data_IF_825377275805
#
_entry.id   IF_825377275805
#
_cell.length_a   1.000
_cell.length_b   1.000
_cell.length_c   1.000
_cell.angle_alpha   90.00
_cell.angle_beta   90.00
_cell.angle_gamma   90.00
#
_symmetry.space_group_name_H-M   'P 1'
#
loop_
_entity.id
_entity.type
_entity.pdbx_description
1 polymer ?
#
# COMPACT_ATOMS: atom_id res chain seq x y z
N UNK A 1 1.11 -6.73 -19.33
CA UNK A 1 -0.04 -6.24 -18.32
C UNK A 1 0.00 -7.31 -17.22
N UNK A 2 -0.24 -8.67 -17.23
CA UNK A 2 -0.55 -9.46 -16.30
C UNK A 2 0.91 -9.90 -15.49
N UNK A 3 2.09 -9.53 -15.83
CA UNK A 3 3.00 -9.23 -14.86
C UNK A 3 2.95 -8.10 -13.15
N UNK A 4 2.48 -7.13 -13.75
CA UNK A 4 1.95 -6.20 -13.17
C UNK A 4 1.27 -6.28 -11.94
N UNK A 5 -0.18 -7.49 -12.56
CA UNK A 5 -1.10 -7.68 -11.71
C UNK A 5 -0.67 -8.64 -10.73
N UNK A 6 -0.33 -9.56 -11.18
CA UNK A 6 0.44 -10.94 -10.46
C UNK A 6 1.76 -10.45 -9.22
N UNK A 7 2.56 -9.21 -9.10
CA UNK A 7 3.67 -8.78 -8.49
C UNK A 7 3.11 -8.43 -7.09
N UNK A 8 4.05 -8.12 -6.21
CA UNK A 8 3.87 -7.94 -5.05
C UNK A 8 3.51 -6.13 -5.04
N UNK A 9 2.77 -5.59 -4.12
CA UNK A 9 2.48 -3.95 -4.16
C UNK A 9 3.93 -3.35 -4.24
N UNK A 10 5.18 -3.97 -2.98
CA UNK A 10 6.29 -3.22 -3.17
C UNK A 10 6.66 -3.20 -4.45
N UNK A 11 6.59 -4.38 -5.08
CA UNK A 11 7.05 -4.24 -6.62
C UNK A 11 6.84 -2.98 -7.55
N UNK A 12 5.47 -3.18 -7.62
CA UNK A 12 4.49 -2.00 -8.12
C UNK A 12 5.15 -0.79 -8.28
N UNK A 13 4.96 -0.39 -6.72
CA UNK A 13 5.53 0.70 -6.10
C UNK A 13 6.94 1.30 -6.72
N UNK A 14 7.72 0.51 -6.70
CA UNK A 14 9.11 0.22 -6.26
C UNK A 14 9.80 0.55 -8.19
N UNK A 15 9.01 0.11 -8.93
CA UNK A 15 9.15 0.24 -10.50
C UNK A 15 8.46 1.39 -11.19
N UNK A 16 7.20 1.66 -10.28
CA UNK A 16 6.76 3.09 -10.81
C UNK A 16 8.10 4.27 -10.79
N UNK A 17 8.16 4.30 -9.28
CA UNK A 17 8.95 5.42 -8.69
C UNK A 17 10.61 4.96 -9.40
N UNK A 18 10.90 4.35 -9.94
CA UNK A 18 12.48 3.62 -10.45
C UNK A 18 12.11 4.24 -12.13
N UNK A 19 11.07 4.00 -12.67
CA UNK A 19 10.32 4.59 -14.03
C UNK A 19 10.64 6.25 -14.14
N UNK A 20 10.01 6.40 -12.77
CA UNK A 20 9.97 8.35 -12.47
C UNK A 20 11.13 8.54 -12.28
N UNK A 21 12.17 7.91 -11.62
CA UNK A 21 13.75 8.57 -10.97
C UNK A 21 14.40 8.53 -12.73
N UNK A 22 14.16 7.18 -13.40
CA UNK A 22 14.97 7.46 -14.83
C UNK A 22 14.75 8.14 -15.46
N UNK A 23 13.24 9.08 -15.95
CA UNK A 23 12.95 9.84 -16.52
C UNK A 23 13.38 10.96 -16.31
N UNK A 24 13.25 11.01 -14.68
CA UNK A 24 13.61 12.57 -14.14
C UNK A 24 15.47 12.75 -14.56
N UNK A 25 16.05 11.66 -14.39
CA UNK A 25 17.91 11.45 -14.83
C UNK A 25 17.59 12.07 -16.44
N UNK A 26 16.73 11.10 -16.93
CA UNK A 26 17.30 11.73 -18.78
C UNK A 26 16.52 12.79 -18.89
N UNK A 27 15.61 13.70 -18.30
CA UNK A 27 15.16 15.64 -18.36
C UNK A 27 16.40 16.30 -18.11
N UNK A 28 17.15 15.78 -16.72
CA UNK A 28 18.33 16.17 -16.53
C UNK A 28 19.01 16.20 -17.56
N UNK A 29 19.98 15.16 -17.73
CA UNK A 29 20.71 14.97 -18.67
C UNK A 29 20.58 15.95 -19.53
N UNK A 30 19.72 15.85 -20.81
CA UNK A 30 19.37 16.87 -21.44
C UNK A 30 19.59 18.06 -21.69
N UNK A 31 18.65 18.71 -20.44
CA UNK A 31 19.49 20.22 -20.17
C UNK A 31 20.81 20.28 -19.49
N UNK A 32 21.45 18.95 -19.12
CA UNK A 32 23.12 19.50 -18.81
C UNK A 32 23.32 19.50 -20.04
N UNK A 33 23.10 19.10 -21.22
CA UNK A 33 23.74 18.64 -22.24
C UNK A 33 23.45 20.33 -23.01
N UNK A 34 22.62 21.00 -22.96
CA UNK A 34 21.54 22.08 -23.53
C UNK A 34 22.80 23.38 -22.86
N UNK A 35 22.84 22.90 -21.39
CA UNK A 35 24.02 24.47 -20.90
C UNK A 35 25.05 24.16 -21.17
N UNK A 36 25.57 22.79 -21.18
CA UNK A 36 26.84 22.72 -21.68
C UNK A 36 27.60 23.51 -23.28
N UNK A 37 26.60 22.95 -23.90
CA UNK A 37 26.87 23.50 -25.23
C UNK A 37 26.74 24.93 -25.65
N UNK A 38 25.73 25.53 -24.70
CA UNK A 38 25.77 27.35 -24.42
C UNK A 38 27.05 27.62 -24.01
N UNK A 39 27.50 26.72 -22.75
CA UNK A 39 28.83 27.05 -22.37
C UNK A 39 29.52 27.44 -23.14
N UNK A 40 29.91 26.45 -24.03
CA UNK A 40 30.59 26.21 -25.56
C UNK A 40 31.08 27.67 -26.10
N UNK A 41 29.60 27.86 -26.57
CA UNK A 41 28.97 28.83 -27.24
C UNK A 41 29.05 30.48 -26.92
N UNK A 42 29.31 30.42 -25.57
CA UNK A 42 29.31 31.96 -25.04
C UNK A 42 31.17 31.58 -24.63
N UNK A 43 31.53 30.68 -24.84
CA UNK A 43 33.65 30.88 -24.73
C UNK A 43 33.89 30.91 -25.57
N UNK A 44 33.41 30.09 -27.07
CA UNK A 44 34.25 30.89 -28.22
C UNK A 44 33.64 32.82 -28.21
N UNK A 45 32.94 32.96 -27.78
CA UNK A 45 32.00 34.71 -28.41
C UNK A 45 33.22 35.27 -27.58
N UNK A 46 33.62 34.58 -26.16
CA UNK A 46 34.19 35.67 -25.07
C UNK A 46 35.91 35.33 -25.18
N UNK A 47 36.17 34.34 -25.36
CA UNK A 47 37.67 34.04 -25.41
C UNK A 47 38.24 34.07 -26.56
N UNK A 48 37.81 34.27 -27.25
CA UNK A 48 38.60 33.95 -28.79
C UNK A 48 37.79 35.28 -29.69
N UNK A 49 36.74 35.20 -30.16
CA UNK A 49 36.04 36.62 -31.31
C UNK A 49 36.13 38.30 -30.19
N UNK A 50 35.78 38.34 -29.43
CA UNK A 50 35.69 39.62 -28.76
C UNK A 50 37.57 39.90 -28.58
N UNK A 51 38.19 39.07 -28.16
CA UNK A 51 39.77 39.08 -27.59
C UNK A 51 40.52 39.16 -29.10
N UNK A 52 40.02 38.77 -29.98
CA UNK A 52 40.30 39.47 -31.70
C UNK A 52 39.98 40.16 -32.76
N UNK A 53 38.80 40.73 -31.89
CA UNK A 53 38.20 42.16 -32.39
C UNK A 53 39.40 42.96 -31.01
N UNK A 54 39.75 43.08 -29.95
CA UNK A 54 40.17 43.97 -29.59
C UNK A 54 41.31 44.23 -29.91
N UNK A 55 41.96 42.81 -29.90
CA UNK A 55 43.56 42.84 -30.56
C UNK A 55 43.64 43.81 -31.78
N UNK A 56 43.06 43.20 -32.34
CA UNK A 56 43.18 43.95 -34.34
C UNK A 56 42.61 45.39 -34.29
N UNK A 57 41.57 46.25 -33.07
CA UNK A 57 41.36 47.38 -33.47
C UNK A 57 42.65 48.02 -32.34
N UNK A 58 43.23 47.40 -31.17
CA UNK A 58 43.84 48.05 -31.03
C UNK A 58 45.35 48.49 -32.07
N UNK A 59 45.66 47.38 -32.62
CA UNK A 59 46.43 47.34 -33.58
C UNK A 59 46.45 48.54 -34.41
N UNK A 60 45.43 48.47 -34.78
CA UNK A 60 44.60 49.72 -36.11
C UNK A 60 44.59 50.71 -35.56
N UNK A 61 44.25 51.13 -34.14
CA UNK A 61 44.67 52.30 -33.17
C UNK A 61 46.23 52.45 -32.90
N UNK A 62 47.04 51.82 -32.73
CA UNK A 62 47.95 52.06 -32.64
C UNK A 62 48.85 52.63 -34.07
N UNK A 63 48.86 51.69 -35.13
CA UNK A 63 49.01 52.35 -35.92
C UNK A 63 48.46 53.76 -37.02
N UNK A 64 47.44 53.94 -36.63
CA UNK A 64 46.68 55.01 -36.85
C UNK A 64 47.32 56.08 -35.94
N UNK A 65 47.85 55.57 -34.84
CA UNK A 65 48.44 56.94 -33.93
C UNK A 65 49.89 57.08 -34.13
N UNK A 66 50.38 56.08 -34.67
CA UNK A 66 52.03 56.27 -35.32
C UNK A 66 51.85 56.97 -36.43
N UNK A 67 50.77 56.57 -37.75
CA UNK A 67 50.56 57.44 -38.86
C UNK A 67 50.70 58.89 -38.53
N UNK A 68 49.63 59.47 -37.90
CA UNK A 68 49.39 60.71 -37.06
C UNK A 68 50.55 61.42 -36.48
N UNK A 69 51.62 60.64 -35.67
CA UNK A 69 52.88 61.05 -34.83
C UNK A 69 53.88 61.69 -36.22
N UNK A 70 53.65 60.92 -37.59
CA UNK A 70 54.75 61.20 -38.53
C UNK A 70 54.08 62.64 -38.57
N UNK A 71 52.83 62.70 -39.43
CA UNK A 71 52.58 64.08 -39.54
C UNK A 71 52.53 64.77 -38.70
N UNK A 72 52.80 65.24 -37.40
CA UNK A 72 52.70 65.99 -36.09
C UNK A 72 54.46 66.12 -36.19
N UNK A 73 55.26 65.03 -36.47
CA UNK A 73 56.63 65.37 -36.02
C UNK A 73 56.97 66.01 -36.99
N UNK A 74 56.62 65.72 -38.46
CA UNK A 74 56.82 66.74 -39.64
C UNK A 74 56.43 68.28 -39.39
N UNK A 75 55.16 68.12 -38.78
CA UNK A 75 54.78 69.95 -38.68
C UNK A 75 55.27 70.75 -37.75
N UNK A 76 55.95 69.63 -36.36
CA UNK A 76 56.48 70.43 -35.58
C UNK A 76 58.08 71.05 -36.20
N UNK A 77 58.41 70.57 -37.46
CA UNK A 77 59.95 71.07 -37.69
C UNK A 77 59.67 72.79 -38.51
N UNK A 78 58.63 73.40 -38.45
CA UNK A 78 58.17 74.40 -38.47
C UNK A 78 58.44 75.64 -37.65
N UNK A 79 57.77 75.03 -36.43
CA UNK A 79 57.12 75.70 -35.35
C UNK A 79 57.86 76.27 -34.15
N UNK A 80 59.34 76.32 -33.90
CA UNK A 80 60.30 76.52 -33.48
C UNK A 80 60.12 75.64 -31.71
N UNK A 81 59.27 74.57 -31.96
CA UNK A 81 59.03 73.13 -31.22
C UNK A 81 60.39 72.85 -30.43
N UNK A 82 60.17 72.95 -29.43
CA UNK A 82 61.35 72.62 -28.67
C UNK A 82 61.81 70.94 -29.04
N UNK A 83 63.26 70.39 -29.24
CA UNK A 83 63.58 69.40 -29.66
C UNK A 83 63.24 67.98 -28.50
N UNK A 84 63.18 68.81 -27.19
CA UNK A 84 62.16 67.52 -26.00
C UNK A 84 61.05 67.47 -26.63
N UNK A 85 60.34 68.08 -26.88
CA UNK A 85 58.78 67.46 -27.59
C UNK A 85 59.03 67.03 -28.93
N UNK A 86 59.71 66.96 -29.51
CA UNK A 86 60.01 66.12 -30.74
C UNK A 86 60.76 64.86 -30.75
N UNK A 87 61.44 64.50 -29.67
CA UNK A 87 61.87 63.11 -28.95
C UNK A 87 60.89 62.50 -28.18
N UNK A 88 60.08 63.23 -27.69
CA UNK A 88 58.69 62.56 -27.29
C UNK A 88 58.00 62.29 -28.54
N UNK A 89 58.01 63.26 -29.16
CA UNK A 89 56.78 62.47 -30.73
C UNK A 89 57.53 60.93 -30.67
N UNK A 90 58.87 61.21 -31.18
CA UNK A 90 60.04 60.02 -31.95
C UNK A 90 59.21 58.92 -30.55
N UNK A 91 59.54 58.86 -29.67
CA UNK A 91 59.49 57.76 -28.24
C UNK A 91 57.94 57.73 -28.69
N UNK A 92 57.05 58.33 -28.55
CA UNK A 92 55.35 57.60 -28.98
C UNK A 92 55.56 56.81 -30.11
N UNK A 93 55.79 57.19 -31.26
CA UNK A 93 55.91 56.52 -32.46
C UNK A 93 56.59 55.36 -32.32
N UNK A 94 57.35 54.89 -31.33
CA UNK A 94 58.39 54.09 -31.78
C UNK A 94 57.61 53.14 -30.83
N UNK A 95 57.29 53.46 -29.82
CA UNK A 95 56.32 53.07 -28.62
C UNK A 95 54.53 52.60 -29.46
N UNK A 96 53.88 52.92 -30.15
CA UNK A 96 52.93 52.61 -31.15
C UNK A 96 53.64 51.66 -32.20
N UNK A 97 54.50 51.73 -32.94
CA UNK A 97 54.26 50.54 -33.59
C UNK A 97 55.15 49.36 -32.94
N UNK A 98 55.35 49.21 -31.91
CA UNK A 98 55.97 48.13 -30.96
C UNK A 98 54.66 47.61 -30.33
N UNK A 99 53.81 48.11 -29.86
CA UNK A 99 52.51 48.11 -29.29
C UNK A 99 51.53 47.45 -30.48
N UNK A 100 51.69 47.95 -31.88
CA UNK A 100 50.59 47.66 -32.97
C UNK A 100 51.29 45.71 -33.43
N UNK A 101 52.65 45.54 -33.35
CA UNK A 101 53.09 44.63 -33.49
C UNK A 101 52.65 43.44 -32.68
N UNK A 102 53.34 43.74 -31.45
CA UNK A 102 53.18 43.30 -29.87
C UNK A 102 51.57 43.05 -30.08
N UNK A 103 50.67 43.41 -30.02
CA UNK A 103 49.31 42.92 -29.99
C UNK A 103 48.48 42.20 -31.48
N UNK A 104 49.21 42.54 -32.83
CA UNK A 104 48.70 41.54 -33.93
C UNK A 104 49.30 40.15 -33.66
N UNK A 105 50.58 40.24 -33.01
CA UNK A 105 51.11 38.70 -32.83
C UNK A 105 50.26 37.86 -31.59
N UNK A 106 49.73 38.98 -30.71
CA UNK A 106 48.49 37.92 -29.76
C UNK A 106 47.62 37.49 -31.01
N UNK A 107 46.84 38.19 -31.81
CA UNK A 107 45.92 37.94 -32.47
C UNK A 107 46.11 36.73 -33.22
N UNK A 108 47.42 37.08 -34.16
CA UNK A 108 47.69 35.75 -35.08
C UNK A 108 47.87 34.43 -33.94
N UNK A 109 48.36 34.51 -33.03
CA UNK A 109 48.08 33.38 -31.88
C UNK A 109 46.76 32.68 -31.83
N UNK A 110 45.61 33.57 -32.12
CA UNK A 110 44.58 32.79 -31.85
C UNK A 110 43.78 32.44 -33.03
N UNK A 111 42.55 31.33 -32.73
CA UNK A 111 42.15 30.58 -33.87
C UNK A 111 41.31 31.90 -35.17
N UNK A 112 41.75 31.62 -36.21
CA UNK A 112 41.84 32.66 -37.36
C UNK A 112 40.74 31.37 -38.48
N UNK A 113 39.70 31.95 -38.96
CA UNK A 113 38.76 32.10 -40.48
C UNK A 113 40.06 32.04 -41.38
N UNK A 114 39.97 31.77 -42.53
CA UNK A 114 40.49 31.59 -43.88
C UNK A 114 40.83 33.20 -44.04
N UNK A 115 39.88 33.63 -44.14
CA UNK A 115 39.60 35.39 -44.63
C UNK A 115 40.39 36.12 -43.60
N UNK A 116 40.58 35.93 -42.37
CA UNK A 116 41.14 36.27 -41.14
C UNK A 116 42.88 36.50 -41.43
N UNK A 117 42.90 34.52 -41.85
CA UNK A 117 44.62 34.41 -42.10
C UNK A 117 45.00 34.88 -43.21
N UNK A 118 44.39 34.88 -44.47
CA UNK A 118 44.83 35.60 -45.49
C UNK A 118 44.97 37.23 -45.69
N UNK A 119 43.99 37.94 -45.20
CA UNK A 119 44.59 39.20 -44.60
C UNK A 119 45.65 39.85 -43.79
N UNK A 120 45.93 38.52 -42.48
CA UNK A 120 46.81 38.58 -41.48
C UNK A 120 48.24 38.21 -42.23
N UNK A 121 48.17 37.35 -43.50
CA UNK A 121 49.37 36.98 -43.94
C UNK A 121 49.95 38.44 -45.34
N UNK A 122 48.70 38.57 -46.04
CA UNK A 122 49.21 40.25 -46.76
C UNK A 122 49.42 41.40 -45.64
N UNK A 123 48.89 41.50 -44.41
CA UNK A 123 49.54 42.78 -43.41
C UNK A 123 50.79 42.63 -43.43
N UNK A 124 51.27 41.06 -42.83
CA UNK A 124 52.68 41.01 -42.81
C UNK A 124 53.57 41.18 -43.32
N UNK A 125 53.08 40.20 -45.03
CA UNK A 125 53.98 40.81 -45.79
C UNK A 125 54.28 42.53 -45.98
N UNK A 126 53.15 43.08 -46.02
CA UNK A 126 53.58 44.43 -46.03
C UNK A 126 54.14 45.38 -44.80
N UNK A 127 53.91 44.80 -43.74
CA UNK A 127 54.19 45.64 -42.30
C UNK A 127 56.00 46.08 -42.67
N UNK A 128 56.85 45.12 -43.01
CA UNK A 128 58.51 45.68 -43.04
C UNK A 128 58.72 46.71 -43.94
N UNK A 129 57.93 46.78 -45.46
CA UNK A 129 57.78 47.90 -46.52
C UNK A 129 56.96 49.10 -45.74
N UNK A 130 56.21 49.34 -44.95
CA UNK A 130 55.45 50.18 -43.91
C UNK A 130 56.76 50.98 -43.29
N UNK A 131 57.14 49.60 -42.29
CA UNK A 131 58.02 50.61 -41.19
C UNK A 131 59.25 50.92 -41.70
N UNK A 132 59.82 50.14 -43.20
CA UNK A 132 61.26 51.19 -43.52
C UNK A 132 60.95 52.29 -44.06
N UNK A 133 59.52 52.92 -44.34
CA UNK A 133 59.05 53.37 -45.24
C UNK A 133 58.82 55.04 -43.86
N UNK A 134 58.20 54.49 -42.94
CA UNK A 134 58.12 55.51 -42.14
C UNK A 134 59.28 56.03 -41.01
N UNK A 135 60.30 54.75 -41.26
CA UNK A 135 61.80 55.38 -40.56
C UNK A 135 62.31 56.31 -41.68
N UNK A 136 62.59 56.26 -43.17
CA UNK A 136 62.60 57.35 -43.86
C UNK A 136 62.14 58.24 -43.79
N UNK A 137 60.51 58.85 -43.67
CA UNK A 137 60.43 60.17 -43.45
C UNK A 137 61.22 60.23 -41.73
N UNK A 138 60.84 59.50 -41.08
CA UNK A 138 61.69 59.95 -40.05
C UNK A 138 63.38 60.85 -39.90
N UNK A 139 63.87 59.67 -41.09
CA UNK A 139 65.43 60.34 -41.77
C UNK A 139 65.64 61.45 -42.10
N UNK A 140 64.44 61.33 -43.24
CA UNK A 140 64.69 62.95 -43.63
C UNK A 140 63.92 64.11 -42.91
N UNK A 141 63.27 63.99 -42.05
CA UNK A 141 62.74 64.72 -40.90
C UNK A 141 64.03 65.22 -40.21
N UNK A 142 65.19 64.84 -39.77
CA UNK A 142 65.91 64.69 -39.40
C UNK A 142 67.41 65.51 -39.43
N UNK A 143 67.06 64.76 -41.26
CA UNK A 143 68.15 65.67 -42.21
C UNK A 143 67.58 67.01 -42.53
N UNK A 144 66.69 67.71 -42.35
CA UNK A 144 66.17 68.99 -42.26
C UNK A 144 65.27 69.16 -44.00
N UNK A 145 65.20 67.78 -45.18
CA UNK A 145 64.62 67.52 -45.82
C UNK A 145 62.96 67.45 -46.19
N UNK A 146 62.69 68.41 -45.69
CA UNK A 146 61.12 68.60 -45.07
C UNK A 146 60.16 68.50 -46.74
N UNK A 147 60.49 68.93 -47.99
CA UNK A 147 59.50 68.72 -49.30
C UNK A 147 59.88 66.90 -49.41
N UNK A 148 60.78 66.26 -49.50
CA UNK A 148 61.06 64.71 -49.67
C UNK A 148 60.50 64.26 -48.60
N UNK A 149 60.14 64.41 -47.15
CA UNK A 149 59.67 63.84 -45.79
C UNK A 149 58.00 64.34 -46.06
N UNK A 150 57.64 64.97 -46.44
CA UNK A 150 56.35 65.54 -46.70
C UNK A 150 56.14 64.08 -47.96
N UNK A 151 56.68 64.24 -49.18
CA UNK A 151 56.12 63.41 -50.10
C UNK A 151 56.24 61.88 -49.62
N UNK A 152 56.75 61.65 -49.17
CA UNK A 152 57.29 60.21 -48.80
C UNK A 152 56.29 59.86 -47.90
N UNK A 153 55.82 60.56 -46.63
CA UNK A 153 54.88 60.56 -45.95
C UNK A 153 53.17 60.40 -46.15
N UNK A 154 53.43 61.20 -47.51
CA UNK A 154 51.61 61.19 -48.07
C UNK A 154 52.08 60.03 -49.10
N UNK A 155 52.83 59.52 -49.65
CA UNK A 155 53.07 58.12 -50.25
C UNK A 155 52.42 57.03 -49.22
N UNK A 156 53.37 57.15 -48.50
CA UNK A 156 52.96 56.04 -47.06
C UNK A 156 51.76 55.98 -46.57
N UNK A 157 51.53 57.14 -46.86
CA UNK A 157 49.87 57.12 -45.72
C UNK A 157 48.73 56.59 -46.70
N UNK A 158 48.90 57.22 -48.00
CA UNK A 158 47.68 57.20 -49.22
C UNK A 158 47.99 55.40 -49.75
N UNK A 159 48.99 54.96 -49.84
CA UNK A 159 49.12 53.36 -50.61
C UNK A 159 49.51 52.69 -49.12
N UNK A 160 50.50 53.02 -48.58
CA UNK A 160 50.96 51.61 -47.37
C UNK A 160 50.07 51.68 -46.24
N UNK A 161 50.13 52.84 -45.71
CA UNK A 161 48.93 52.69 -44.13
C UNK A 161 47.51 52.35 -44.58
N UNK A 162 46.79 52.83 -45.93
CA UNK A 162 46.05 52.59 -46.74
C UNK A 162 45.81 51.14 -46.95
N UNK A 163 46.50 50.27 -47.09
CA UNK A 163 46.39 48.94 -47.28
C UNK A 163 46.71 48.05 -46.03
N UNK A 164 47.16 48.66 -44.68
CA UNK A 164 47.36 47.97 -44.37
C UNK A 164 45.97 47.78 -43.27
N UNK A 165 45.64 48.93 -43.36
CA UNK A 165 44.45 49.66 -42.54
C UNK A 165 43.29 48.57 -43.37
N UNK A 166 43.36 48.33 -44.80
CA UNK A 166 42.33 47.53 -44.96
C UNK A 166 42.06 46.31 -44.70
N UNK A 167 43.38 45.47 -44.29
CA UNK A 167 43.39 44.03 -44.29
C UNK A 167 42.65 43.76 -42.33
N UNK A 168 43.92 45.35 -41.66
CA UNK A 168 43.01 45.00 -40.54
C UNK A 168 41.15 45.30 -40.22
N UNK A 169 40.91 45.78 -41.18
CA UNK A 169 39.38 46.28 -41.32
C UNK A 169 38.80 45.11 -41.69
N UNK A 170 39.08 43.95 -42.74
CA UNK A 170 38.78 42.81 -43.52
C UNK A 170 39.05 42.04 -42.08
N UNK A 171 39.97 41.45 -41.44
CA UNK A 171 40.01 41.15 -40.05
C UNK A 171 39.05 41.24 -39.02
N UNK A 172 38.64 42.65 -38.62
CA UNK A 172 37.96 43.28 -37.95
C UNK A 172 36.29 42.54 -38.17
N UNK A 173 35.95 42.60 -39.51
CA UNK A 173 34.70 42.62 -40.35
C UNK A 173 34.39 41.18 -39.96
N UNK A 174 35.45 39.88 -40.36
CA UNK A 174 35.30 38.50 -39.94
C UNK A 174 34.85 38.34 -38.76
N UNK A 175 35.75 38.81 -37.81
CA UNK A 175 35.60 38.66 -36.19
C UNK A 175 34.40 38.98 -36.14
N UNK A 176 33.64 40.48 -36.69
CA UNK A 176 32.14 40.85 -35.95
C UNK A 176 31.06 40.37 -37.01
N UNK A 177 31.55 39.63 -37.84
CA UNK A 177 30.63 38.82 -38.67
C UNK A 177 30.44 37.44 -37.23
N UNK A 178 31.36 36.37 -37.36
CA UNK A 178 31.19 35.26 -36.63
C UNK A 178 30.87 35.54 -35.25
N UNK A 179 31.01 36.81 -34.11
CA UNK A 179 30.20 37.19 -33.66
C UNK A 179 29.08 37.00 -33.34
N UNK A 180 28.36 37.81 -34.81
CA UNK A 180 26.70 37.65 -34.93
C UNK A 180 26.25 36.18 -35.26
N UNK A 181 27.04 35.55 -36.19
CA UNK A 181 27.03 33.95 -36.86
C UNK A 181 26.74 33.07 -35.23
N UNK A 182 27.60 33.50 -34.60
CA UNK A 182 27.75 32.74 -33.10
C UNK A 182 26.83 33.01 -32.30
N UNK A 183 26.14 34.59 -31.85
CA UNK A 183 24.90 34.68 -31.31
C UNK A 183 23.75 34.44 -31.90
N UNK A 184 23.33 34.58 -33.13
CA UNK A 184 22.48 33.92 -34.06
C UNK A 184 22.64 32.20 -33.86
N UNK A 185 23.42 31.42 -33.84
CA UNK A 185 23.55 30.29 -33.88
C UNK A 185 23.21 29.68 -32.36
N UNK A 186 23.62 30.18 -31.04
CA UNK A 186 23.43 30.27 -29.45
C UNK A 186 22.18 30.72 -29.10
N UNK A 187 21.39 31.39 -30.12
CA UNK A 187 20.20 31.44 -29.74
C UNK A 187 19.13 30.48 -30.56
N UNK A 188 19.50 29.94 -31.43
CA UNK A 188 18.52 28.57 -31.86
C UNK A 188 18.95 27.87 -31.24
N UNK A 189 20.32 27.79 -30.33
CA UNK A 189 20.65 26.21 -29.79
C UNK A 189 19.34 26.53 -28.71
N UNK A 190 19.39 27.42 -27.83
CA UNK A 190 18.88 27.65 -26.76
C UNK A 190 17.16 27.59 -26.97
N UNK A 191 16.19 27.87 -27.99
CA UNK A 191 15.55 27.92 -28.33
C UNK A 191 15.28 26.31 -28.52
N UNK A 192 16.10 25.26 -29.35
CA UNK A 192 16.06 24.32 -29.40
C UNK A 192 15.91 23.26 -28.67
N UNK A 193 17.25 23.77 -27.15
CA UNK A 193 17.12 23.20 -25.98
C UNK A 193 15.79 23.23 -25.01
N UNK A 194 15.25 24.28 -25.02
CA UNK A 194 14.30 25.30 -24.45
C UNK A 194 13.25 24.15 -24.79
N UNK A 195 13.03 24.17 -25.88
CA UNK A 195 11.84 23.25 -26.79
C UNK A 195 12.02 21.78 -26.28
N UNK A 196 12.83 21.04 -26.96
CA UNK A 196 13.37 19.91 -26.01
C UNK A 196 13.10 19.13 -24.45
N UNK A 197 13.56 20.27 -23.53
CA UNK A 197 13.30 20.39 -22.60
C UNK A 197 12.22 20.67 -21.80
N UNK A 198 11.22 21.34 -22.52
CA UNK A 198 9.70 21.23 -22.46
C UNK A 198 9.08 20.30 -23.04
N UNK A 199 9.60 19.96 -24.11
CA UNK A 199 8.52 18.49 -24.50
C UNK A 199 8.86 17.29 -23.24
N UNK A 200 10.16 17.17 -23.07
CA UNK A 200 10.57 16.09 -22.04
C UNK A 200 10.16 16.53 -20.64
N UNK A 201 9.98 17.68 -19.90
CA UNK A 201 8.78 17.72 -18.72
C UNK A 201 7.77 17.27 -18.63
N UNK A 202 7.08 17.46 -20.38
CA UNK A 202 5.43 17.35 -20.36
C UNK A 202 5.12 15.82 -20.98
N UNK A 203 6.15 15.05 -21.49
CA UNK A 203 6.44 13.77 -21.66
C UNK A 203 6.21 12.85 -20.37
N UNK A 204 6.88 13.25 -19.27
CA UNK A 204 7.72 13.07 -18.67
C UNK A 204 6.58 13.09 -17.20
N UNK A 205 6.35 14.30 -17.09
CA UNK A 205 4.36 14.81 -16.22
C UNK A 205 3.22 13.93 -16.90
N UNK A 206 3.23 13.59 -18.52
CA UNK A 206 2.26 12.88 -18.22
C UNK A 206 2.14 11.38 -17.77
N UNK A 207 3.33 10.77 -17.87
CA UNK A 207 3.72 9.11 -17.81
C UNK A 207 3.70 9.13 -15.89
N UNK A 208 4.05 10.20 -15.56
CA UNK A 208 3.76 10.31 -13.78
C UNK A 208 2.51 10.35 -14.14
N UNK A 209 1.56 11.10 -14.38
CA UNK A 209 0.15 10.90 -14.08
C UNK A 209 -0.45 9.88 -14.49
N UNK A 210 -0.22 9.11 -15.48
CA UNK A 210 -0.53 7.73 -15.95
C UNK A 210 -0.22 6.83 -15.06
N UNK A 211 1.12 6.62 -14.83
CA UNK A 211 1.58 5.79 -13.91
C UNK A 211 0.35 5.42 -12.39
N UNK A 212 0.66 7.13 -11.75
CA UNK A 212 0.25 7.00 -10.82
C UNK A 212 -1.90 6.77 -10.45
N UNK A 213 -2.03 7.28 -11.94
CA UNK A 213 -3.27 6.40 -11.97
C UNK A 213 -3.88 5.33 -12.16
N UNK A 214 -2.79 4.46 -12.80
CA UNK A 214 -2.55 3.52 -13.12
C UNK A 214 -2.68 2.42 -11.82
N UNK A 215 -1.40 2.75 -10.82
CA UNK A 215 -1.24 2.03 -9.90
C UNK A 215 -1.85 2.31 -8.73
N UNK A 216 -2.97 3.37 -8.47
CA UNK A 216 -3.65 3.75 -7.77
C UNK A 216 -4.78 2.83 -8.06
N UNK A 217 -5.02 2.65 -9.15
CA UNK A 217 -6.35 2.04 -9.84
C UNK A 217 -5.95 0.39 -9.06
N UNK A 218 -4.78 -0.07 -9.67
CA UNK A 218 -4.67 -1.23 -9.60
C UNK A 218 -4.77 -1.91 -7.69
N UNK A 219 -4.20 -1.06 -7.05
CA UNK A 219 -4.16 -0.77 -5.58
C UNK A 219 -5.92 -0.93 -5.11
N UNK A 220 -6.13 -0.02 -5.27
CA UNK A 220 -7.50 0.68 -4.40
C UNK A 220 -8.68 -0.22 -5.08
N UNK A 221 -9.25 -0.76 -6.14
CA UNK A 221 -9.98 -1.42 -7.07
C UNK A 221 -10.30 -2.78 -5.90
N UNK A 222 -8.92 -3.99 -5.88
CA UNK A 222 -9.14 -5.29 -5.49
C UNK A 222 -9.47 -4.81 -3.99
N UNK A 223 -8.65 -3.96 -3.06
CA UNK A 223 -8.70 -3.84 -1.84
C UNK A 223 -10.54 -3.20 -1.78
N UNK A 224 -11.18 -2.55 -2.23
CA UNK A 224 -12.62 -1.88 -2.25
C UNK A 224 -13.83 -3.13 -2.47
N UNK A 225 -13.08 -4.54 -3.36
CA UNK A 225 -13.52 -5.64 -2.73
C UNK A 225 -13.44 -6.37 -1.90
N UNK A 226 -12.64 -6.41 -1.01
CA UNK A 226 -12.16 -7.28 -0.31
C UNK A 226 -12.58 -6.69 0.95
N UNK A 227 -13.34 -5.51 0.86
CA UNK A 227 -13.69 -4.24 2.07
C UNK A 227 -15.38 -4.68 1.87
N UNK A 228 -16.18 -4.64 0.54
CA UNK A 228 -17.41 -5.44 0.56
C UNK A 228 -17.57 -6.68 0.41
N UNK A 229 -16.59 -7.28 0.67
CA UNK A 229 -16.77 -9.02 1.12
C UNK A 229 -16.84 -8.95 2.09
N UNK A 230 -15.54 -8.52 3.23
CA UNK A 230 -15.99 -8.37 4.69
C UNK A 230 -17.19 -8.12 5.10
N UNK A 231 -17.57 -6.55 4.39
CA UNK A 231 -19.09 -6.09 4.88
C UNK A 231 -20.24 -6.78 5.03
N UNK A 232 -20.05 -7.84 4.16
CA UNK A 232 -20.96 -8.95 3.42
C UNK A 232 -21.24 -9.91 4.61
N UNK A 233 -20.00 -10.70 5.12
CA UNK A 233 -19.52 -11.51 5.43
C UNK A 233 -20.30 -11.15 7.03
N UNK A 234 -19.80 -10.06 7.68
CA UNK A 234 -20.19 -9.16 8.58
C UNK A 234 -21.97 -9.50 8.72
N UNK A 235 -22.38 -8.85 7.80
CA UNK A 235 -23.81 -8.78 7.19
C UNK A 235 -24.62 -10.49 7.71
N UNK A 236 -23.81 -11.04 7.55
CA UNK A 236 -24.39 -12.77 7.83
C UNK A 236 -24.74 -13.31 6.08
N UNK A 237 -24.13 -12.89 5.03
CA UNK A 237 -24.46 -12.79 3.85
C UNK A 237 -23.23 -13.77 3.41
N UNK A 238 -23.16 -15.07 3.14
CA UNK A 238 -22.12 -16.08 2.93
C UNK A 238 -22.45 -16.82 1.80
N UNK A 239 -23.54 -15.83 0.44
CA UNK A 239 -23.94 -16.93 -0.78
C UNK A 239 -23.29 -16.65 -1.51
N UNK A 240 -22.31 -15.30 -1.68
CA UNK A 240 -21.88 -14.79 -2.77
C UNK A 240 -20.48 -15.34 -2.73
N UNK A 241 -20.08 -15.85 -3.57
CA UNK A 241 -18.28 -16.39 -3.72
C UNK A 241 -17.44 -15.28 -4.03
N UNK A 242 -16.51 -15.39 -3.08
CA UNK A 242 -15.42 -14.57 -3.14
C UNK A 242 -14.43 -14.93 -3.67
N UNK A 243 -14.09 -14.16 -5.31
CA UNK A 243 -13.05 -14.92 -6.42
C UNK A 243 -11.98 -14.02 -6.17
N UNK A 244 -10.81 -14.30 -6.00
CA UNK A 244 -9.46 -14.00 -6.03
C UNK A 244 -9.14 -14.28 -7.97
N UNK A 245 -8.30 -13.41 -8.65
CA UNK A 245 -7.61 -13.04 -9.88
C UNK A 245 -6.25 -12.69 -10.12
N UNK A 246 -5.61 -13.08 -8.65
CA UNK A 246 -4.77 -12.45 -8.26
C UNK A 246 -3.91 -12.68 -7.70
N UNK A 247 -2.50 -13.03 -7.81
CA UNK A 247 -1.15 -13.35 -6.83
C UNK A 247 -0.49 -12.60 -5.88
N UNK A 248 -0.87 -11.37 -5.80
CA UNK A 248 -0.26 -10.30 -5.07
C UNK A 248 -1.68 -10.05 -3.53
N UNK A 249 -0.99 -9.25 -2.77
CA UNK A 249 -1.35 -9.05 -1.33
C UNK A 249 -2.73 -8.67 -1.58
N UNK A 250 -2.87 -8.45 -2.58
CA UNK A 250 -4.61 -8.15 -2.14
C UNK A 250 -5.42 -9.42 -2.98
N UNK A 251 -5.21 -10.21 -3.72
CA UNK A 251 -5.78 -11.25 -3.92
C UNK A 251 -5.14 -12.30 -2.87
N UNK A 252 -4.18 -12.51 -2.30
CA UNK A 252 -4.37 -13.45 -0.72
C UNK A 252 -5.15 -12.89 0.50
N UNK A 253 -5.40 -11.30 0.62
CA UNK A 253 -6.63 -11.05 1.32
C UNK A 253 -7.92 -11.86 1.06
N UNK A 254 -7.86 -11.71 -0.20
CA UNK A 254 -9.60 -11.86 -1.26
C UNK A 254 -9.35 -13.53 -0.86
N UNK A 255 -8.35 -14.43 -1.35
CA UNK A 255 -8.46 -16.06 -0.95
C UNK A 255 -8.74 -16.01 0.73
N UNK A 256 -7.83 -15.45 2.00
CA UNK A 256 -8.56 -15.88 3.38
C UNK A 256 -9.83 -15.00 3.79
N UNK A 257 -9.96 -14.29 2.99
CA UNK A 257 -11.55 -14.10 3.08
C UNK A 257 -12.79 -14.90 2.89
N UNK A 258 -12.48 -15.51 1.13
CA UNK A 258 -12.92 -16.69 0.90
C UNK A 258 -13.11 -18.08 1.97
N UNK A 259 -11.82 -18.47 2.83
CA UNK A 259 -11.61 -19.31 3.18
C UNK A 259 -12.54 -19.37 4.81
N UNK A 260 -12.21 -18.32 5.14
CA UNK A 260 -13.11 -17.52 6.28
C UNK A 260 -14.80 -17.87 5.99
N UNK A 261 -15.17 -16.95 4.80
CA UNK A 261 -16.57 -17.34 4.31
C UNK A 261 -16.56 -19.06 4.81
N UNK A 262 -15.74 -19.39 3.85
CA UNK A 262 -16.35 -21.56 4.18
C UNK A 262 -16.45 -21.84 5.30
N UNK A 263 -15.17 -21.51 6.32
CA UNK A 263 -15.47 -22.12 7.52
C UNK A 263 -16.64 -21.68 8.52
N UNK A 264 -17.33 -20.11 8.03
CA UNK A 264 -18.39 -19.61 8.24
C UNK A 264 -19.31 -20.63 8.34
N UNK A 265 -19.61 -20.57 6.91
CA UNK A 265 -20.95 -21.95 6.35
C UNK A 265 -20.72 -22.68 6.84
N UNK A 266 -19.70 -23.55 6.91
CA UNK A 266 -19.91 -25.06 7.61
C UNK A 266 -19.96 -24.98 9.14
N UNK A 267 -19.50 -23.83 9.84
CA UNK A 267 -19.98 -23.99 11.39
C UNK A 267 -21.69 -23.53 11.24
N UNK A 268 -22.17 -23.14 10.39
CA UNK A 268 -23.61 -22.74 10.63
C UNK A 268 -24.40 -23.67 9.70
N UNK A 269 -24.00 -24.52 8.68
CA UNK A 269 -24.35 -25.85 8.73
C UNK A 269 -24.29 -27.09 9.46
N UNK A 270 -23.25 -26.95 10.45
CA UNK A 270 -23.47 -27.57 11.66
C UNK A 270 -24.24 -27.55 12.67
N UNK A 271 -24.42 -26.28 12.96
CA UNK A 271 -25.13 -25.70 13.79
C UNK A 271 -26.63 -26.42 13.62
N UNK A 272 -27.37 -25.99 12.22
CA UNK A 272 -28.34 -26.25 12.01
C UNK A 272 -28.51 -27.52 12.01
N UNK A 273 -28.10 -28.21 11.20
CA UNK A 273 -27.75 -30.09 11.58
C UNK A 273 -28.02 -30.64 12.96
N UNK A 274 -27.43 -29.77 14.31
CA UNK A 274 -27.42 -30.09 15.78
C UNK A 274 -28.82 -29.75 15.90
N UNK A 275 -29.76 -28.33 15.58
CA UNK A 275 -30.43 -27.75 15.98
C UNK A 275 -31.73 -28.97 15.29
N UNK A 276 -31.52 -29.64 14.08
CA UNK A 276 -33.03 -30.70 13.75
C UNK A 276 -32.88 -32.13 14.42
N UNK A 277 -31.45 -31.93 14.34
CA UNK A 277 -31.40 -33.58 15.57
C UNK A 277 -31.90 -33.21 17.32
N UNK A 278 -31.91 -31.93 17.58
CA UNK A 278 -32.25 -31.22 19.10
C UNK A 278 -33.46 -31.44 18.71
N UNK A 279 -34.34 -30.94 17.59
CA UNK A 279 -35.39 -30.73 17.29
C UNK A 279 -36.44 -32.46 17.56
N UNK A 280 -35.94 -32.83 16.84
CA UNK A 280 -36.07 -34.66 16.46
C UNK A 280 -36.22 -35.28 17.69
N UNK A 281 -35.13 -35.31 18.42
CA UNK A 281 -34.90 -35.91 19.83
C UNK A 281 -36.40 -34.97 20.83
N UNK A 282 -36.35 -33.70 20.80
CA UNK A 282 -37.62 -33.22 21.20
C UNK A 282 -38.70 -33.52 21.29
N UNK A 283 -39.19 -34.26 20.05
CA UNK A 283 -40.40 -34.39 19.72
C UNK A 283 -40.43 -36.40 20.14
N UNK A 284 -39.46 -37.02 20.02
CA UNK A 284 -39.57 -38.05 20.81
C UNK A 284 -40.29 -38.17 21.97
N UNK A 285 -39.28 -37.24 23.29
CA UNK A 285 -38.97 -36.85 24.12
C UNK A 285 -40.64 -36.43 24.54
N UNK A 286 -41.45 -35.73 24.09
CA UNK A 286 -42.59 -35.28 23.78
C UNK A 286 -43.77 -36.61 23.70
N UNK A 287 -43.32 -37.60 22.57
CA UNK A 287 -44.46 -39.02 22.42
C UNK A 287 -43.92 -39.79 23.45
N UNK A 288 -42.61 -40.09 24.40
CA UNK A 288 -42.21 -40.71 25.37
C UNK A 288 -43.04 -40.35 26.70
N UNK A 289 -43.35 -38.67 26.88
CA UNK A 289 -43.64 -38.47 27.60
C UNK A 289 -45.22 -38.53 27.99
N UNK A 290 -45.77 -38.57 26.38
CA UNK A 290 -47.37 -38.71 26.56
C UNK A 290 -47.70 -40.27 26.77
N UNK A 291 -46.77 -41.29 26.12
CA UNK A 291 -47.08 -42.32 26.49
C UNK A 291 -46.89 -42.76 27.95
N UNK A 292 -46.11 -42.15 29.08
CA UNK A 292 -46.05 -42.48 30.31
C UNK A 292 -46.75 -41.36 31.06
N UNK A 293 -47.39 -40.48 30.52
CA UNK A 293 -48.72 -40.01 31.35
C UNK A 293 -49.55 -41.25 30.74
N UNK A 294 -50.04 -41.70 29.79
CA UNK A 294 -51.20 -42.43 29.75
C UNK A 294 -50.65 -43.57 30.92
N UNK A 295 -49.44 -44.37 30.74
CA UNK A 295 -49.45 -45.55 31.47
C UNK A 295 -49.44 -45.15 33.10
N UNK A 296 -49.26 -43.63 33.34
CA UNK A 296 -49.59 -42.92 34.96
C UNK A 296 -50.88 -43.17 34.92
N UNK A 297 -51.77 -42.75 34.27
CA UNK A 297 -53.44 -42.53 33.96
C UNK A 297 -53.91 -44.44 34.35
N UNK A 298 -53.40 -45.54 33.83
CA UNK A 298 -53.83 -46.89 34.00
C UNK A 298 -53.10 -47.46 35.18
N UNK A 299 -51.95 -46.96 35.67
CA UNK A 299 -51.80 -47.43 36.96
C UNK A 299 -52.60 -46.53 38.19
N UNK A 300 -52.71 -45.61 38.09
CA UNK A 300 -53.89 -45.00 39.07
C UNK A 300 -55.55 -45.46 39.18
N UNK A 301 -55.39 -45.98 37.82
CA UNK A 301 -56.91 -46.41 37.77
C UNK A 301 -57.16 -48.13 38.44
N UNK A 302 -55.80 -48.93 37.96
CA UNK A 302 -55.68 -50.08 38.95
C UNK A 302 -54.78 -49.66 40.13
N UNK A 303 -54.68 -48.86 40.46
CA UNK A 303 -54.58 -48.40 42.43
C UNK A 303 -55.71 -47.98 43.00
N UNK A 304 -57.09 -47.91 42.08
CA UNK A 304 -58.43 -47.44 42.53
C UNK A 304 -58.82 -48.92 42.60
N UNK A 305 -58.95 -49.72 42.30
CA UNK A 305 -59.36 -51.17 41.69
C UNK A 305 -58.54 -51.78 42.47
N UNK A 306 -57.33 -51.92 43.07
CA UNK A 306 -56.47 -52.89 44.04
C UNK A 306 -56.99 -52.22 45.72
N UNK A 307 -57.52 -50.59 46.04
CA UNK A 307 -57.98 -50.06 46.90
C UNK A 307 -59.14 -50.52 46.92
N UNK A 308 -60.43 -50.51 46.07
CA UNK A 308 -61.57 -51.04 46.22
C UNK A 308 -61.70 -52.76 46.56
N UNK A 309 -60.61 -53.31 46.32
CA UNK A 309 -60.17 -54.83 46.14
C UNK A 309 -60.13 -55.05 47.71
N UNK A 310 -59.01 -54.04 48.21
CA UNK A 310 -58.51 -54.05 50.00
C UNK A 310 -59.97 -53.57 50.84
N UNK A 311 -60.70 -52.23 50.38
CA UNK A 311 -61.65 -52.60 51.26
C UNK A 311 -62.91 -53.44 51.21
N UNK A 312 -63.38 -54.28 50.23
CA UNK A 312 -63.99 -55.69 49.92
C UNK A 312 -63.48 -56.71 50.83
N UNK A 313 -61.95 -57.12 50.60
CA UNK A 313 -61.86 -57.98 51.95
C UNK A 313 -61.35 -57.24 53.04
N UNK A 314 -61.09 -56.11 53.66
CA UNK A 314 -61.59 -55.38 54.92
C UNK A 314 -62.98 -55.89 55.35
N UNK A 315 -64.07 -55.77 54.82
CA UNK A 315 -65.32 -56.17 55.41
C UNK A 315 -65.63 -57.80 55.15
N UNK A 316 -65.02 -58.12 54.23
CA UNK A 316 -64.91 -59.86 54.14
C UNK A 316 -64.35 -60.79 55.56
N UNK A 317 -63.25 -60.10 55.90
CA UNK A 317 -62.53 -60.14 57.37
C UNK A 317 -63.07 -59.83 58.13
N UNK A 318 -63.62 -58.87 58.60
CA UNK A 318 -64.94 -58.28 59.49
C UNK A 318 -65.99 -58.95 59.37
N UNK A 319 -66.51 -59.52 58.32
CA UNK A 319 -67.84 -60.81 58.32
C UNK A 319 -67.49 -62.09 58.74
N UNK A 320 -66.36 -62.38 58.70
CA UNK A 320 -65.76 -63.58 59.12
C UNK A 320 -65.38 -63.30 60.40
N UNK A 321 -64.87 -62.30 61.18
CA UNK A 321 -64.52 -62.29 62.40
C UNK A 321 -65.67 -62.16 63.45
N UNK A 322 -66.88 -61.53 62.90
CA UNK A 322 -68.39 -61.58 63.33
C UNK A 322 -68.65 -62.95 63.25
N UNK A 323 -68.43 -63.49 62.01
CA UNK A 323 -68.94 -65.15 62.09
C UNK A 323 -68.21 -66.14 63.07
N UNK A 324 -66.85 -65.74 63.22
CA UNK A 324 -66.37 -66.58 64.35
C UNK A 324 -66.80 -66.27 65.30
N UNK A 325 -66.83 -64.64 66.10
CA UNK A 325 -67.07 -64.24 66.87
C UNK A 325 -68.84 -65.27 67.67
N UNK A 326 -69.78 -65.33 66.56
CA UNK A 326 -70.81 -65.76 66.83
C UNK A 326 -71.38 -67.14 66.66
N UNK A 327 -70.24 -68.10 66.39
CA UNK A 327 -69.99 -69.47 66.48
C UNK A 327 -69.86 -69.84 67.84
N UNK A 328 -68.44 -69.03 68.19
CA UNK A 328 -67.81 -69.23 69.43
C UNK A 328 -68.82 -68.92 70.39
N UNK A 329 -70.39 -68.11 70.31
CA UNK A 329 -70.69 -67.57 71.17
C UNK A 329 -72.34 -68.86 71.33
N UNK A 330 -72.53 -69.48 69.97
CA UNK A 330 -73.28 -70.63 69.68
C UNK A 330 -72.75 -71.42 70.00
N UNK A 331 -71.14 -72.10 69.65
CA UNK A 331 -70.50 -73.15 70.66
C UNK A 331 -70.42 -73.14 71.95
N UNK A 332 -70.59 -72.13 73.12
CA UNK A 332 -70.42 -71.76 74.36
C UNK A 332 -71.91 -72.39 74.50
N UNK A 333 -73.04 -71.49 73.96
CA UNK A 333 -74.76 -72.07 74.45
C UNK A 333 -74.96 -73.54 74.40
N UNK A 334 -74.36 -73.90 73.21
CA UNK A 334 -74.36 -75.68 72.96
C UNK A 334 -73.48 -76.45 74.42
N UNK A 335 -72.81 -76.03 74.81
CA UNK A 335 -71.53 -76.20 75.50
C UNK A 335 -72.53 -76.61 77.21
N UNK A 336 -73.08 -75.32 77.29
CA UNK A 336 -74.08 -74.96 78.36
C UNK A 336 -75.47 -75.92 78.30
N UNK A 337 -75.83 -76.10 77.54
CA UNK A 337 -77.21 -77.11 77.34
C UNK A 337 -76.62 -78.23 77.31
N UNK A 338 -75.15 -78.81 77.15
CA UNK A 338 -75.00 -79.74 77.10
C UNK A 338 -74.43 -80.41 78.64
N UNK A 339 -73.92 -79.29 79.60
CA UNK A 339 -73.93 -79.38 81.17
C UNK A 339 -75.46 -79.64 81.52
N UNK A 340 -76.35 -78.58 81.19
CA UNK A 340 -77.71 -79.06 81.64
C UNK A 340 -78.14 -80.12 81.38
N UNK A 341 -78.01 -80.58 80.29
CA UNK A 341 -78.48 -82.18 79.77
C UNK A 341 -77.76 -83.15 80.53
N UNK A 342 -76.36 -82.99 80.95
CA UNK A 342 -75.88 -84.20 81.44
C UNK A 342 -76.37 -83.95 83.23
N UNK A 343 -76.83 -82.82 83.84
CA UNK A 343 -77.66 -82.67 84.83
C UNK A 343 -78.94 -83.66 84.89
N UNK A 344 -79.86 -83.05 83.76
CA UNK A 344 -80.74 -84.13 83.69
C UNK A 344 -80.42 -85.45 83.79
N UNK A 345 -79.48 -85.89 82.77
CA UNK A 345 -79.30 -87.58 82.65
C UNK A 345 -78.62 -87.52 84.34
N UNK A 346 -77.97 -87.09 84.97
CA UNK A 346 -77.63 -87.60 87.04
C UNK A 346 -78.99 -87.85 87.30
N UNK A 347 -80.31 -86.69 87.17
CA UNK A 347 -81.14 -86.74 87.96
C UNK A 347 -81.85 -88.13 87.36
N UNK A 348 -81.77 -88.22 86.41
CA UNK A 348 -82.72 -89.42 85.97
C UNK A 348 -82.14 -91.11 86.42
N UNK A 349 -80.49 -90.61 86.51
CA UNK A 349 -79.74 -92.18 87.15
C UNK A 349 -80.40 -92.54 88.33
N UNK A 350 -80.12 -91.07 89.20
CA UNK A 350 -80.42 -90.86 90.74
C UNK A 350 -82.05 -91.73 90.73
N UNK A 351 -82.81 -91.05 89.85
CA UNK A 351 -84.28 -91.83 90.35
C UNK A 351 -84.75 -93.29 89.29
N UNK A 352 -83.43 -93.66 88.61
CA UNK A 352 -83.24 -95.18 88.52
C UNK A 352 -82.99 -95.87 89.59
N UNK A 353 -82.16 -95.33 90.37
CA UNK A 353 -81.56 -96.34 91.60
C UNK A 353 -82.29 -96.18 92.47
N UNK A 354 -83.50 -95.27 93.03
CA UNK A 354 -84.47 -94.91 94.07
C UNK A 354 -85.48 -96.00 93.03
N UNK A 355 -85.85 -95.97 92.16
CA UNK A 355 -86.76 -97.16 91.54
C UNK A 355 -86.26 -98.55 91.51
N UNK A 356 -84.97 -98.95 91.55
CA UNK A 356 -84.22 -99.82 91.88
C UNK A 356 -84.44 -100.69 93.46
N UNK A 357 -84.38 -99.71 94.53
CA UNK A 357 -84.41 -99.83 95.81
C UNK A 357 -85.78 -99.92 96.04
N UNK A 358 -86.83 -99.40 95.69
CA UNK A 358 -88.33 -99.65 95.53
C UNK A 358 -88.79 -101.30 95.00
N UNK A 359 -88.34 -101.20 94.07
CA UNK A 359 -88.29 -102.71 93.60
C UNK A 359 -87.74 -103.92 93.90
N UNK A 360 -86.63 -103.36 94.74
CA UNK A 360 -86.22 -104.58 95.69
C UNK A 360 -87.07 -104.58 96.86
N UNK A 361 -87.41 -103.76 97.97
CA UNK A 361 -88.52 -103.92 99.02
C UNK A 361 -89.53 -104.45 98.62
N UNK A 362 -90.50 -104.23 97.13
CA UNK A 362 -91.27 -104.84 97.04
C UNK A 362 -90.96 -106.01 97.11
N UNK A 363 -90.03 -106.66 96.04
CA UNK A 363 -90.03 -108.12 95.93
C UNK A 363 -89.51 -108.77 97.61
N UNK A 364 -89.38 -108.14 98.19
CA UNK A 364 -88.86 -108.30 99.77
C UNK A 364 -90.35 -108.80 100.06
N UNK A 365 -91.35 -107.67 100.19
CA UNK A 365 -92.83 -107.83 100.99
C UNK A 365 -93.49 -109.03 100.10
N UNK A 366 -93.03 -108.99 98.99
CA UNK A 366 -93.92 -110.63 97.74
C UNK A 366 -93.35 -111.43 97.98
N UNK A 367 -92.06 -112.05 99.14
CA UNK A 367 -91.53 -112.66 99.45
C UNK A 367 -92.30 -113.22 100.64
N UNK A 368 -92.21 -112.57 101.53
CA UNK A 368 -92.78 -112.28 103.18
C UNK A 368 -94.39 -112.75 102.87
N UNK A 369 -95.17 -112.10 102.33
CA UNK A 369 -96.44 -112.76 101.70
C UNK A 369 -96.30 -113.99 101.07
N UNK A 370 -95.88 -114.46 100.24
CA UNK A 370 -95.64 -116.13 99.80
C UNK A 370 -95.53 -117.00 100.99
N UNK A 371 -94.71 -116.35 101.99
CA UNK A 371 -94.29 -117.19 103.27
C UNK A 371 -95.59 -117.54 104.39
N UNK A 372 -96.40 -116.60 104.02
CA UNK A 372 -97.33 -116.39 105.08
C UNK A 372 -98.19 -117.53 104.61
N UNK A 373 -98.86 -117.76 103.23
CA UNK A 373 -99.81 -118.22 102.97
C UNK A 373 -99.11 -119.65 102.81
N UNK A 374 -98.34 -120.32 103.08
CA UNK A 374 -97.64 -121.81 103.13
C UNK A 374 -98.03 -122.45 104.48
N UNK A 375 -98.11 -121.16 105.74
CA UNK A 375 -98.81 -121.89 107.07
C UNK A 375 -100.23 -122.05 107.44
N UNK A 376 -101.14 -121.95 106.50
CA UNK A 376 -102.52 -121.88 106.67
C UNK A 376 -102.86 -123.24 106.14
N UNK A 377 -101.95 -124.48 105.87
CA UNK A 377 -102.61 -125.86 105.46
C UNK A 377 -101.60 -126.70 106.96
#
# INVERSE_FOLDING_TARGET
>A
MNFLRQSKFSTKLLSAFIVCALITLAVGGLGMVGVTRLGNALELTFSNNLVSVSNTNETLTSLTAHNRGLYRLLDAQDGGVPEADKERVRQALSEDLARAQKVFAIYRATPLEDDERAAGDQFELMMPGYVAGAQQVVDLIRAGDKDAARTRLNTLSSEGFTKVRSYLRTMIDSNNRQIKEGAAAAASLRNSSLMMLEIGVAIAFLVAIMLGLLITRMITRPLAVAVASAQRIAGGDLTQPIVSDRGDEAGQLLDALSDMQTGLKNTIQQIASASDQLASAAEELSAVTDESTRGLTRQNDEIQQAATAVNQMTAAVEEVARNAVSTSEASKAATDDAVDGRGQVDHTVKGITTMVHEITESTGAVSELAGHVREIS
#
